data_IF_395936864973
#
_entry.id   IF_395936864973
#
_cell.length_a   1.000
_cell.length_b   1.000
_cell.length_c   1.000
_cell.angle_alpha   90.00
_cell.angle_beta   90.00
_cell.angle_gamma   90.00
#
_symmetry.space_group_name_H-M   'P 1'
#
loop_
_entity.id
_entity.type
_entity.pdbx_description
1 polymer ?
#
# COMPACT_ATOMS: atom_id res chain seq x y z
N UNK A 1 -40.07 -59.09 4.72
CA UNK A 1 -39.55 -58.38 3.22
C UNK A 1 -39.12 -56.76 3.33
N UNK A 2 -37.79 -56.68 3.22
CA UNK A 2 -37.11 -55.77 3.09
C UNK A 2 -36.24 -54.76 3.87
N UNK A 3 -34.85 -56.02 3.81
CA UNK A 3 -33.72 -54.99 4.30
C UNK A 3 -33.26 -53.75 3.86
N UNK A 4 -32.97 -52.65 4.41
CA UNK A 4 -32.74 -51.81 4.26
C UNK A 4 -31.33 -51.23 5.99
N UNK A 5 -30.18 -51.66 6.03
CA UNK A 5 -30.05 -51.18 6.46
C UNK A 5 -28.71 -50.13 5.84
N UNK A 6 -29.10 -48.93 6.78
CA UNK A 6 -28.49 -47.64 6.03
C UNK A 6 -27.06 -47.43 6.35
N UNK A 7 -25.96 -47.70 5.24
CA UNK A 7 -24.85 -48.09 5.60
C UNK A 7 -23.72 -47.15 6.27
N UNK A 8 -23.78 -47.00 7.46
CA UNK A 8 -22.69 -45.50 8.48
C UNK A 8 -21.66 -46.02 8.14
N UNK A 9 -21.29 -44.52 7.00
CA UNK A 9 -20.10 -44.53 6.62
C UNK A 9 -18.91 -44.96 7.69
N UNK A 10 -17.79 -45.82 7.45
CA UNK A 10 -16.47 -46.05 8.05
C UNK A 10 -15.53 -45.16 8.24
N UNK A 11 -15.01 -44.98 9.31
CA UNK A 11 -13.82 -44.11 9.50
C UNK A 11 -12.59 -44.28 8.71
N UNK A 12 -12.59 -45.62 8.20
CA UNK A 12 -11.62 -45.56 6.56
C UNK A 12 -12.16 -44.59 5.67
N UNK A 13 -13.64 -44.78 5.24
CA UNK A 13 -14.13 -43.70 3.85
C UNK A 13 -13.82 -42.42 4.17
N UNK A 14 -14.22 -42.16 5.59
CA UNK A 14 -13.60 -40.48 6.10
C UNK A 14 -12.30 -40.17 5.77
N UNK A 15 -11.61 -41.32 6.49
CA UNK A 15 -9.74 -40.88 6.26
C UNK A 15 -9.60 -40.70 4.68
N UNK A 16 -9.95 -41.74 4.08
CA UNK A 16 -9.99 -41.59 2.67
C UNK A 16 -10.46 -40.49 1.60
N UNK A 17 -11.35 -40.15 2.24
CA UNK A 17 -11.85 -38.49 1.87
C UNK A 17 -10.89 -37.39 2.11
N UNK A 18 -10.42 -37.77 3.28
CA UNK A 18 -8.94 -36.73 3.94
C UNK A 18 -7.91 -36.50 3.35
N UNK A 19 -7.37 -37.49 2.72
CA UNK A 19 -6.48 -38.28 2.21
C UNK A 19 -6.33 -37.68 0.70
N UNK A 20 -7.64 -37.56 -0.19
CA UNK A 20 -8.00 -37.66 -1.54
C UNK A 20 -8.89 -35.87 -1.92
N UNK A 21 -8.96 -35.52 -0.70
CA UNK A 21 -9.32 -34.05 -0.63
C UNK A 21 -8.39 -33.09 -1.03
N UNK A 22 -6.62 -33.74 -0.51
CA UNK A 22 -5.32 -33.07 -0.62
C UNK A 22 -4.92 -32.68 -2.28
N UNK A 23 -5.84 -34.07 -3.03
CA UNK A 23 -5.47 -33.61 -4.25
C UNK A 23 -6.30 -33.23 -5.52
N UNK A 24 -7.53 -32.38 -5.27
CA UNK A 24 -8.36 -32.35 -6.07
C UNK A 24 -8.42 -30.70 -5.89
N UNK A 25 -7.91 -29.81 -5.02
CA UNK A 25 -7.98 -28.55 -4.99
C UNK A 25 -6.79 -27.64 -5.98
N UNK A 26 -6.72 -28.20 -7.33
CA UNK A 26 -5.47 -27.68 -8.29
C UNK A 26 -6.30 -26.55 -9.16
N UNK A 27 -8.00 -26.18 -8.67
CA UNK A 27 -8.10 -24.81 -9.21
C UNK A 27 -8.14 -23.55 -8.26
N UNK A 28 -7.67 -23.67 -6.84
CA UNK A 28 -7.84 -22.74 -5.56
C UNK A 28 -6.66 -21.88 -5.72
N UNK A 29 -5.93 -21.48 -6.81
CA UNK A 29 -5.07 -20.52 -6.62
C UNK A 29 -5.48 -19.23 -6.81
N UNK A 30 -6.16 -18.93 -8.27
CA UNK A 30 -6.47 -17.02 -8.81
C UNK A 30 -7.67 -16.70 -7.87
N UNK A 31 -8.47 -17.57 -7.40
CA UNK A 31 -9.27 -16.86 -6.87
C UNK A 31 -9.43 -16.20 -5.33
N UNK A 32 -8.20 -17.28 -4.63
CA UNK A 32 -7.92 -16.57 -3.50
C UNK A 32 -6.63 -15.56 -3.93
N UNK A 33 -6.13 -15.15 -4.70
CA UNK A 33 -5.19 -13.83 -5.44
C UNK A 33 -6.37 -12.69 -5.59
N UNK A 34 -7.55 -12.39 -6.28
CA UNK A 34 -7.86 -11.45 -6.36
C UNK A 34 -8.73 -11.38 -5.08
N UNK A 35 -9.17 -12.34 -4.05
CA UNK A 35 -10.09 -11.66 -3.13
C UNK A 35 -9.06 -11.65 -1.67
N UNK A 36 -7.81 -11.66 -1.83
CA UNK A 36 -6.50 -11.17 -0.97
C UNK A 36 -6.77 -10.04 -1.74
N UNK A 37 -6.36 -9.59 -2.75
CA UNK A 37 -5.87 -8.05 -3.33
C UNK A 37 -7.12 -7.10 -2.76
N UNK A 38 -8.85 -7.90 -2.86
CA UNK A 38 -9.33 -6.90 -2.75
C UNK A 38 -10.20 -6.24 -0.88
N UNK A 39 -9.18 -7.28 -0.45
CA UNK A 39 -9.36 -7.35 1.26
C UNK A 39 -8.58 -6.77 1.94
N UNK A 40 -8.20 -5.98 3.18
CA UNK A 40 -7.71 -5.46 4.03
C UNK A 40 -6.09 -6.23 4.86
N UNK A 41 -5.20 -6.55 4.62
CA UNK A 41 -4.18 -7.45 5.39
C UNK A 41 -4.77 -7.68 6.76
N UNK A 42 -5.48 -7.20 7.83
CA UNK A 42 -4.98 -7.00 8.76
C UNK A 42 -6.92 -7.42 9.62
N UNK A 43 -7.92 -7.19 8.91
CA UNK A 43 -9.22 -7.28 9.17
C UNK A 43 -9.83 -7.68 8.05
N UNK A 44 -9.28 -8.98 7.17
CA UNK A 44 -9.93 -9.18 6.15
C UNK A 44 -11.19 -8.38 5.75
N UNK A 45 -11.38 -7.20 6.24
CA UNK A 45 -12.20 -6.52 5.55
C UNK A 45 -12.52 -6.16 4.52
N UNK A 46 -13.38 -5.94 3.11
CA UNK A 46 -13.32 -5.75 1.63
C UNK A 46 -12.55 -3.77 2.25
N UNK A 47 -11.85 -3.78 0.51
CA UNK A 47 -11.14 -2.59 0.64
C UNK A 47 -12.04 -1.58 -0.06
N UNK A 48 -12.92 -1.70 -0.71
CA UNK A 48 -13.80 -0.92 -1.42
C UNK A 48 -14.91 -1.03 -0.43
N UNK A 49 -14.85 -0.02 0.34
CA UNK A 49 -16.16 0.52 1.51
C UNK A 49 -16.71 1.29 0.64
N UNK A 50 -18.18 1.61 0.66
CA UNK A 50 -18.88 2.29 0.69
C UNK A 50 -18.94 4.21 0.64
N UNK A 51 -17.86 3.87 2.57
CA UNK A 51 -17.79 5.31 2.97
C UNK A 51 -16.34 5.96 2.31
N UNK A 52 -15.94 5.09 1.60
CA UNK A 52 -14.20 5.71 0.72
C UNK A 52 -13.43 6.12 1.60
N UNK A 53 -13.09 4.93 2.53
CA UNK A 53 -12.33 4.87 3.21
C UNK A 53 -10.73 5.34 3.23
N UNK A 54 -10.09 5.96 3.96
CA UNK A 54 -8.77 6.12 2.93
C UNK A 54 -7.77 4.60 3.08
N UNK A 55 -7.70 4.21 1.98
CA UNK A 55 -6.62 2.79 2.45
C UNK A 55 -4.98 3.25 1.98
N UNK A 56 -4.44 2.63 2.59
CA UNK A 56 -2.98 2.57 2.96
C UNK A 56 -1.68 1.38 2.53
N UNK A 57 -0.63 1.50 1.78
CA UNK A 57 0.03 0.27 1.44
C UNK A 57 1.72 0.56 2.26
N UNK A 58 1.89 -1.11 2.99
CA UNK A 58 2.73 -1.13 3.32
C UNK A 58 4.58 -1.23 2.28
N UNK A 59 5.55 -0.77 2.66
CA UNK A 59 7.01 -1.62 1.62
C UNK A 59 6.48 -2.96 1.19
N UNK A 60 5.98 -3.64 1.74
CA UNK A 60 5.97 -5.32 1.10
C UNK A 60 4.95 -5.02 0.56
N UNK A 61 4.08 -4.12 0.24
CA UNK A 61 3.12 -4.41 -0.86
C UNK A 61 1.57 -4.92 -0.29
N UNK A 62 1.54 -4.73 0.97
CA UNK A 62 -0.06 -5.47 1.51
C UNK A 62 -0.96 -3.82 1.77
N UNK A 63 -2.35 -4.14 1.72
CA UNK A 63 -3.20 -2.81 1.69
C UNK A 63 -4.03 -2.82 3.11
N UNK A 64 -4.17 -1.73 3.39
CA UNK A 64 -4.92 -1.60 4.49
C UNK A 64 -5.94 -0.80 4.77
N UNK A 65 -7.02 -0.35 5.33
CA UNK A 65 -8.03 0.15 5.83
C UNK A 65 -7.38 1.20 6.50
N UNK A 66 -7.08 2.19 6.59
CA UNK A 66 -6.30 3.08 7.44
C UNK A 66 -6.68 3.09 8.75
N UNK A 67 -8.02 3.13 9.00
CA UNK A 67 -8.88 2.95 10.15
C UNK A 67 -8.00 1.78 11.01
N UNK A 68 -8.06 0.52 10.10
CA UNK A 68 -7.95 -1.04 11.18
C UNK A 68 -6.85 -0.57 11.38
N UNK A 69 -5.44 -0.32 10.51
CA UNK A 69 -4.07 -0.15 10.79
C UNK A 69 -3.57 0.83 12.01
N UNK A 70 -4.40 1.77 12.06
CA UNK A 70 -4.50 2.65 13.39
C UNK A 70 -4.92 2.14 14.30
N UNK A 71 -5.75 1.26 14.46
CA UNK A 71 -6.54 0.50 15.82
C UNK A 71 -5.46 -0.80 16.17
N UNK A 72 -4.66 -1.34 15.21
CA UNK A 72 -3.57 -2.03 15.28
C UNK A 72 -2.35 -1.67 15.55
N UNK A 73 -1.80 0.40 15.18
CA UNK A 73 -1.07 0.58 16.01
C UNK A 73 -1.37 0.97 17.29
N UNK A 74 -1.99 1.44 18.16
CA UNK A 74 -2.22 1.93 19.10
C UNK A 74 -2.17 0.59 19.92
N UNK A 75 -3.29 -0.73 19.12
CA UNK A 75 -3.16 -1.85 20.40
C UNK A 75 -1.48 -2.22 20.55
N UNK A 76 -1.52 -2.23 19.93
CA UNK A 76 0.19 -2.97 19.56
C UNK A 76 1.68 -1.90 20.42
N UNK A 77 0.81 -0.50 20.67
CA UNK A 77 2.16 0.23 21.86
C UNK A 77 1.22 0.01 23.05
N UNK A 78 -0.07 -0.33 23.79
CA UNK A 78 -0.41 -0.59 24.67
C UNK A 78 0.22 -2.14 25.54
N UNK A 79 -0.35 -2.98 24.43
CA UNK A 79 -0.04 -4.11 24.69
C UNK A 79 1.37 -5.09 23.31
N UNK A 80 2.04 -5.51 24.14
CA UNK A 80 3.03 -6.07 23.43
C UNK A 80 2.83 -7.57 22.73
N UNK A 81 1.80 -8.04 23.58
CA UNK A 81 1.42 -9.79 22.88
C UNK A 81 0.22 -9.47 21.72
N UNK A 82 -0.28 -8.25 21.32
CA UNK A 82 -1.16 -7.87 20.54
C UNK A 82 -0.35 -8.15 18.98
N UNK A 83 1.26 -7.88 18.84
CA UNK A 83 2.05 -7.75 17.70
C UNK A 83 1.82 -9.12 17.30
N UNK A 84 1.12 -9.65 15.79
CA UNK A 84 1.26 -10.16 14.96
C UNK A 84 2.20 -10.24 14.27
N UNK A 85 3.21 -10.93 14.13
CA UNK A 85 4.63 -11.38 14.16
C UNK A 85 4.65 -10.94 12.60
N UNK A 86 3.82 -11.55 11.30
CA UNK A 86 3.50 -11.07 9.97
C UNK A 86 3.27 -9.49 9.94
N UNK A 87 3.15 -8.29 10.64
CA UNK A 87 2.99 -7.13 11.13
C UNK A 87 4.16 -6.46 11.67
N UNK A 88 4.79 -6.68 12.48
CA UNK A 88 6.16 -6.36 13.31
C UNK A 88 7.01 -5.53 13.07
N UNK A 89 6.73 -4.96 11.29
CA UNK A 89 7.40 -4.13 10.84
C UNK A 89 6.99 -2.75 10.53
N UNK A 90 5.63 -2.75 10.48
CA UNK A 90 4.78 -1.78 10.72
C UNK A 90 4.83 -0.92 11.94
N UNK A 91 5.61 -0.02 12.59
CA UNK A 91 5.70 0.32 14.17
C UNK A 91 4.87 2.04 13.74
N UNK A 92 4.78 2.70 12.69
CA UNK A 92 4.35 3.70 12.65
C UNK A 92 3.59 4.54 11.52
N UNK A 93 2.33 5.59 10.93
CA UNK A 93 2.23 6.32 10.25
C UNK A 93 3.51 6.32 9.15
N UNK A 94 4.48 6.81 9.38
CA UNK A 94 5.51 6.56 8.54
C UNK A 94 5.97 5.65 7.62
N UNK A 95 5.68 4.27 8.22
CA UNK A 95 5.80 2.96 7.59
C UNK A 95 4.72 2.38 6.27
N UNK A 96 3.71 3.43 6.15
CA UNK A 96 2.27 3.67 5.21
C UNK A 96 2.49 4.53 4.54
N UNK A 97 2.17 4.24 3.14
CA UNK A 97 1.74 5.77 1.95
C UNK A 97 0.40 5.69 1.89
N UNK A 98 -0.48 6.62 1.66
CA UNK A 98 -1.91 6.51 1.39
C UNK A 98 -2.04 5.66 -0.51
N UNK A 99 -2.77 5.12 -0.42
CA UNK A 99 -3.01 4.36 -1.53
C UNK A 99 -4.46 4.78 -2.21
N UNK A 100 -4.39 4.95 -3.46
CA UNK A 100 -5.71 4.96 -4.16
C UNK A 100 -6.09 4.38 -5.51
N UNK A 101 -6.87 3.84 -5.05
CA UNK A 101 -7.25 2.64 -5.80
C UNK A 101 -8.51 2.85 -7.13
N UNK A 102 -8.56 2.95 -8.22
CA UNK A 102 -10.11 3.23 -8.70
C UNK A 102 -11.02 1.36 -9.09
N UNK A 103 -12.08 1.80 -8.20
CA UNK A 103 -12.61 0.88 -8.56
C UNK A 103 -13.69 1.03 -9.51
N UNK A 104 -13.98 -0.41 -10.35
CA UNK A 104 -15.14 -0.52 -10.94
C UNK A 104 -15.88 -1.66 -10.49
N UNK A 105 -17.19 -1.55 -10.77
CA UNK A 105 -18.70 -2.56 -10.03
C UNK A 105 -19.21 -3.27 -11.53
N UNK A 106 -18.90 -4.60 -11.67
CA UNK A 106 -19.87 -5.22 -12.71
C UNK A 106 -20.99 -5.06 -12.33
N UNK A 107 -21.96 -5.89 -13.81
CA UNK A 107 -23.38 -5.52 -13.43
C UNK A 107 -23.62 -7.31 -12.66
N UNK A 108 -22.36 -7.74 -12.17
CA UNK A 108 -23.02 -8.32 -10.49
C UNK A 108 -22.81 -8.47 -9.52
N UNK A 109 -22.13 -7.31 -9.23
CA UNK A 109 -22.07 -6.16 -7.83
C UNK A 109 -20.47 -6.34 -7.84
N UNK A 110 -19.51 -7.16 -8.32
CA UNK A 110 -17.94 -7.51 -8.04
C UNK A 110 -17.15 -6.67 -8.47
N UNK A 111 -16.70 -5.73 -7.47
CA UNK A 111 -15.82 -4.63 -7.21
C UNK A 111 -13.99 -5.17 -7.78
N UNK A 112 -13.99 -4.12 -8.91
CA UNK A 112 -12.30 -4.83 -9.25
C UNK A 112 -11.40 -3.27 -9.65
N UNK A 113 -10.44 -3.96 -9.17
CA UNK A 113 -9.00 -3.10 -9.31
C UNK A 113 -9.25 -1.99 -11.12
N UNK A 114 -9.73 -0.81 -11.47
CA UNK A 114 -9.45 -0.84 -12.68
C UNK A 114 -7.75 0.08 -13.40
N UNK A 115 -6.61 -0.24 -13.76
CA UNK A 115 -6.01 0.12 -14.57
C UNK A 115 -5.55 1.89 -14.72
N UNK A 116 -5.53 2.84 -14.64
CA UNK A 116 -5.50 3.89 -15.32
C UNK A 116 -5.29 4.04 -16.32
N UNK A 117 -4.21 3.16 -16.61
CA UNK A 117 -3.59 3.15 -18.13
C UNK A 117 -3.75 2.03 -19.08
N UNK A 118 -3.86 1.30 -19.03
CA UNK A 118 -4.72 -0.16 -19.45
C UNK A 118 -5.93 0.06 -19.36
N UNK A 119 -6.68 0.45 -18.82
CA UNK A 119 -8.15 0.26 -18.92
C UNK A 119 -8.64 -1.11 -18.20
N UNK A 120 -7.84 -2.20 -17.92
CA UNK A 120 -8.17 -3.56 -17.74
C UNK A 120 -8.48 -3.10 -16.45
N UNK A 121 -9.63 -4.04 -16.43
CA UNK A 121 -10.98 -4.14 -14.87
C UNK A 121 -10.52 -5.79 -14.52
N UNK A 122 -10.66 -6.63 -15.65
CA UNK A 122 -10.59 -8.29 -15.26
C UNK A 122 -9.80 -9.13 -16.24
N UNK A 123 -8.55 -9.11 -16.15
CA UNK A 123 -7.53 -9.45 -16.14
C UNK A 123 -7.26 -10.58 -15.00
N UNK A 124 -7.27 -12.16 -15.99
CA UNK A 124 -6.70 -12.98 -14.37
C UNK A 124 -5.16 -12.90 -14.59
N UNK A 125 -4.38 -12.35 -13.60
CA UNK A 125 -3.12 -12.63 -13.10
C UNK A 125 -2.30 -10.90 -13.46
N UNK A 126 -3.36 -9.89 -13.31
CA UNK A 126 -2.76 -8.60 -13.26
C UNK A 126 -1.84 -8.66 -11.55
N UNK A 127 -0.56 -8.04 -12.14
CA UNK A 127 0.50 -7.04 -10.68
C UNK A 127 -0.08 -6.22 -11.01
N UNK A 128 -0.71 -5.36 -9.72
CA UNK A 128 -0.32 -4.52 -9.27
C UNK A 128 0.90 -3.87 -9.00
N UNK A 129 0.77 -2.43 -9.27
CA UNK A 129 2.26 -1.72 -8.41
C UNK A 129 1.32 -0.16 -7.78
N UNK A 130 1.85 0.23 -6.58
CA UNK A 130 1.50 2.11 -6.57
C UNK A 130 3.11 2.56 -6.45
N UNK A 131 2.93 3.91 -6.48
CA UNK A 131 3.96 4.83 -6.25
C UNK A 131 4.01 5.86 -4.81
N UNK A 132 5.00 5.24 -4.16
CA UNK A 132 5.43 6.09 -2.58
C UNK A 132 4.74 7.16 -2.96
N UNK A 133 5.69 8.26 -3.77
CA UNK A 133 5.52 10.04 -3.87
C UNK A 133 4.15 10.71 -3.96
N UNK A 134 2.74 9.33 -4.43
CA UNK A 134 1.46 9.92 -4.94
C UNK A 134 0.34 9.04 -4.47
N UNK A 135 0.78 7.22 -4.05
CA UNK A 135 -0.20 6.69 -4.01
C UNK A 135 -1.03 5.76 -5.09
N UNK A 136 -1.01 6.76 -5.87
CA UNK A 136 -1.55 6.51 -7.37
C UNK A 136 -1.22 4.31 -7.91
N UNK A 137 -2.48 4.12 -7.95
CA UNK A 137 -2.14 2.12 -8.51
C UNK A 137 -2.40 1.88 -9.68
N UNK A 138 -1.83 1.16 -10.94
CA UNK A 138 -2.11 1.04 -11.82
C UNK A 138 -1.10 -0.90 -12.22
N UNK A 139 -1.18 -1.03 -13.50
CA UNK A 139 -0.52 -2.38 -13.85
C UNK A 139 0.89 -1.99 -13.68
N UNK A 140 2.04 -3.41 -13.49
CA UNK A 140 3.13 -3.74 -12.86
C UNK A 140 3.63 -3.60 -14.86
N UNK A 141 2.79 -4.08 -15.14
CA UNK A 141 2.77 -4.28 -17.13
C UNK A 141 3.49 -3.51 -17.65
N UNK A 142 1.98 -2.10 -17.36
CA UNK A 142 1.89 -0.58 -17.82
C UNK A 142 3.27 0.04 -17.79
N UNK A 143 3.35 0.12 -16.43
CA UNK A 143 4.47 1.10 -16.04
C UNK A 143 6.18 0.32 -16.74
N UNK A 144 6.19 -0.76 -16.75
CA UNK A 144 7.17 -1.62 -17.04
C UNK A 144 7.73 -1.28 -18.63
N UNK A 145 6.84 -0.99 -19.14
CA UNK A 145 6.73 -0.90 -20.80
C UNK A 145 7.16 0.59 -20.76
N UNK A 146 6.23 1.71 -20.41
CA UNK A 146 6.32 3.11 -20.06
C UNK A 146 8.39 3.10 -19.78
N UNK A 147 9.14 2.81 -18.91
CA UNK A 147 10.54 2.50 -18.55
C UNK A 147 10.81 2.46 -20.05
N UNK A 148 10.36 1.39 -20.12
CA UNK A 148 11.47 0.85 -21.56
C UNK A 148 11.71 2.06 -22.66
N UNK A 149 10.51 2.60 -22.44
CA UNK A 149 10.43 3.77 -23.15
C UNK A 149 11.12 5.34 -22.93
N UNK A 150 11.62 5.24 -21.70
CA UNK A 150 12.26 6.91 -21.12
C UNK A 150 13.65 6.50 -20.87
N UNK A 151 14.42 5.45 -21.07
CA UNK A 151 16.03 4.93 -20.98
C UNK A 151 16.22 6.39 -21.39
N UNK A 152 16.77 7.38 -20.29
CA UNK A 152 17.78 8.47 -20.38
C UNK A 152 19.32 7.93 -19.65
N UNK A 153 20.51 8.12 -20.42
CA UNK A 153 21.63 7.90 -19.96
C UNK A 153 21.97 7.63 -18.02
N UNK A 154 22.89 6.66 -17.74
CA UNK A 154 23.77 6.35 -16.74
C UNK A 154 23.26 6.83 -14.91
N UNK A 155 21.72 6.92 -14.28
CA UNK A 155 21.37 7.41 -13.27
C UNK A 155 20.23 7.32 -13.18
N UNK A 156 19.55 7.20 -11.69
CA UNK A 156 18.35 6.50 -11.19
C UNK A 156 17.06 7.30 -11.82
N UNK A 157 16.41 6.47 -12.63
CA UNK A 157 15.18 6.84 -14.02
C UNK A 157 14.16 7.33 -13.38
N UNK A 158 14.09 8.39 -13.00
CA UNK A 158 12.93 9.70 -12.51
C UNK A 158 11.87 9.84 -14.18
N UNK A 159 11.02 9.76 -13.65
CA UNK A 159 9.98 9.44 -14.21
C UNK A 159 8.50 10.44 -14.02
N UNK A 160 7.25 10.37 -14.36
CA UNK A 160 6.29 11.66 -13.84
C UNK A 160 5.23 10.06 -14.13
N UNK A 161 4.14 10.02 -12.98
CA UNK A 161 3.12 8.82 -12.57
C UNK A 161 2.59 9.27 -13.69
N UNK A 162 1.70 8.68 -14.60
CA UNK A 162 0.51 8.54 -15.79
C UNK A 162 -0.62 9.32 -15.33
N UNK A 163 -0.71 9.05 -14.29
CA UNK A 163 -2.13 9.23 -13.39
C UNK A 163 -2.17 10.77 -13.10
N UNK A 164 -1.11 11.29 -12.21
CA UNK A 164 -1.37 12.56 -11.58
C UNK A 164 0.05 13.59 -12.03
N UNK A 165 1.17 13.17 -12.79
CA UNK A 165 2.28 13.54 -13.19
C UNK A 165 3.01 13.98 -11.79
N UNK A 166 3.20 13.30 -11.12
CA UNK A 166 3.72 13.55 -9.82
C UNK A 166 5.21 12.83 -9.88
N UNK A 167 6.35 13.46 -9.96
CA UNK A 167 7.61 12.74 -10.15
C UNK A 167 7.68 11.70 -9.41
N UNK A 168 8.42 10.55 -9.58
CA UNK A 168 8.97 9.47 -8.60
C UNK A 168 10.07 9.34 -9.45
N UNK A 169 10.49 7.94 -9.28
CA UNK A 169 11.93 6.57 -9.49
C UNK A 169 11.56 5.48 -9.64
N UNK A 170 11.59 4.80 -10.58
CA UNK A 170 11.74 3.75 -10.88
C UNK A 170 12.28 2.55 -9.93
N UNK A 171 13.27 2.78 -9.76
CA UNK A 171 14.32 2.04 -8.80
C UNK A 171 13.77 1.88 -7.18
N UNK A 172 13.34 2.96 -6.85
CA UNK A 172 12.80 2.90 -5.12
C UNK A 172 11.88 3.42 -5.04
N UNK A 173 10.72 4.09 -6.05
CA UNK A 173 9.33 4.21 -5.60
C UNK A 173 8.29 3.85 -5.90
N UNK A 174 8.48 2.47 -6.97
CA UNK A 174 7.65 1.46 -7.16
C UNK A 174 7.71 0.57 -6.01
N UNK A 175 6.69 0.09 -6.13
CA UNK A 175 6.37 -1.08 -4.81
C UNK A 175 4.88 -1.86 -5.16
N UNK A 176 5.42 -3.47 -6.08
CA UNK A 176 4.47 -4.38 -6.47
C UNK A 176 3.61 -4.87 -5.05
N UNK A 177 2.14 -4.42 -5.29
CA UNK A 177 1.33 -5.49 -4.74
C UNK A 177 1.47 -6.70 -4.34
N UNK A 178 2.10 -7.30 -3.24
CA UNK A 178 1.90 -8.91 -3.03
C UNK A 178 0.83 -9.47 -1.76
N UNK A 179 -1.02 -9.62 -2.27
CA UNK A 179 -1.75 -10.26 -1.46
C UNK A 179 -0.86 -11.49 -0.63
N UNK A 180 -0.49 -12.29 -2.01
CA UNK A 180 0.14 -13.78 -1.66
C UNK A 180 1.59 -13.58 -0.90
N UNK A 181 2.34 -12.87 -0.57
CA UNK A 181 3.64 -12.52 0.35
C UNK A 181 4.60 -13.30 -0.73
N UNK A 182 5.08 -13.08 -2.19
CA UNK A 182 5.34 -14.06 -2.76
C UNK A 182 7.05 -13.24 -2.96
N UNK A 183 7.72 -14.61 -2.90
CA UNK A 183 8.88 -14.32 -2.12
C UNK A 183 9.90 -13.65 -3.21
N UNK A 184 10.21 -13.44 -4.51
CA UNK A 184 10.26 -12.82 -5.92
C UNK A 184 9.90 -11.52 -5.33
N UNK A 185 8.61 -11.14 -5.02
CA UNK A 185 7.71 -9.68 -5.06
C UNK A 185 8.33 -9.04 -3.65
N UNK A 186 8.17 -9.76 -2.80
CA UNK A 186 8.82 -9.48 -1.50
C UNK A 186 10.62 -9.10 -1.77
N UNK A 187 11.33 -9.88 -1.74
CA UNK A 187 12.48 -9.36 -2.41
C UNK A 187 12.73 -8.26 -3.41
N UNK A 188 12.19 -7.99 -4.60
CA UNK A 188 11.64 -6.58 -5.18
C UNK A 188 11.62 -5.33 -4.00
N UNK A 189 10.89 -5.78 -4.04
CA UNK A 189 10.25 -4.51 -2.67
C UNK A 189 11.04 -4.36 -1.37
N UNK A 190 11.60 -4.93 -0.86
CA UNK A 190 12.31 -4.99 0.32
C UNK A 190 13.64 -4.05 -0.50
N UNK A 191 14.59 -4.70 -1.50
CA UNK A 191 15.70 -4.08 -2.25
C UNK A 191 15.09 -2.48 -2.46
N UNK A 192 13.80 -2.03 -2.95
CA UNK A 192 13.88 -0.96 -3.39
C UNK A 192 13.30 -0.20 -2.11
N UNK A 193 13.01 -0.83 -0.93
CA UNK A 193 12.79 0.11 0.44
C UNK A 193 14.50 0.43 1.02
N UNK A 194 15.24 -0.71 0.74
CA UNK A 194 16.57 -0.24 1.16
C UNK A 194 16.85 0.37 1.07
N UNK A 195 17.17 0.87 -0.99
CA UNK A 195 17.94 1.55 -1.48
C UNK A 195 17.29 3.04 -0.27
N UNK A 196 15.59 3.51 -0.28
CA UNK A 196 15.14 4.44 0.31
C UNK A 196 15.44 4.85 1.43
N UNK A 197 16.04 3.72 2.02
CA UNK A 197 15.73 4.02 3.59
C UNK A 197 17.37 4.11 3.97
N UNK A 198 18.55 3.74 3.51
CA UNK A 198 19.96 3.29 3.65
C UNK A 198 20.50 4.78 2.72
N UNK A 199 20.63 5.16 1.67
CA UNK A 199 20.50 5.78 1.06
C UNK A 199 20.21 7.17 0.62
N UNK A 200 18.95 7.17 0.73
CA UNK A 200 18.16 8.66 0.93
C UNK A 200 17.65 9.01 2.42
N UNK A 201 17.68 7.65 3.29
CA UNK A 201 17.39 8.36 4.80
C UNK A 201 15.96 8.95 4.60
N UNK A 202 15.45 8.05 3.74
CA UNK A 202 13.56 8.47 3.71
C UNK A 202 12.64 7.17 4.95
N UNK A 203 11.41 7.45 5.24
CA UNK A 203 10.85 6.38 5.22
C UNK A 203 10.08 6.21 4.14
N UNK A 204 8.86 5.13 4.35
CA UNK A 204 8.73 4.49 3.42
C UNK A 204 7.37 5.63 2.45
N UNK A 205 6.43 6.37 3.64
CA UNK A 205 6.10 7.62 2.94
C UNK A 205 6.92 8.64 2.43
N UNK A 206 8.06 8.31 2.28
CA UNK A 206 8.82 9.39 1.81
C UNK A 206 9.49 10.69 3.06
N UNK A 207 9.68 10.34 4.06
CA UNK A 207 9.61 11.88 5.20
C UNK A 207 11.21 11.13 5.13
N UNK A 208 11.53 12.23 5.54
CA UNK A 208 12.89 12.39 6.08
C UNK A 208 13.52 11.32 7.70
N UNK A 209 14.20 10.66 7.73
CA UNK A 209 14.94 9.91 8.68
C UNK A 209 15.36 11.18 9.90
N UNK A 210 15.20 10.93 11.00
CA UNK A 210 16.12 11.62 11.87
C UNK A 210 17.74 10.96 11.87
N UNK A 211 18.62 11.49 11.57
CA UNK A 211 19.93 10.95 11.70
C UNK A 211 20.21 10.54 13.11
N UNK A 212 20.33 9.34 13.63
CA UNK A 212 20.75 8.77 14.51
C UNK A 212 22.28 9.35 15.04
N UNK A 213 21.94 10.05 16.03
CA UNK A 213 23.30 11.02 16.66
C UNK A 213 23.48 9.24 17.65
N UNK A 214 24.87 8.97 17.09
CA UNK A 214 25.14 8.04 17.57
C UNK A 214 26.73 8.89 18.18
N UNK A 215 26.69 9.26 19.18
CA UNK A 215 27.85 9.91 19.84
C UNK A 215 28.44 9.02 20.01
N UNK A 216 29.93 9.19 19.64
CA UNK A 216 31.38 8.90 20.25
C UNK A 216 32.04 10.24 19.82
N UNK A 217 32.68 11.00 21.25
CA UNK A 217 33.74 11.56 21.29
C UNK A 217 33.73 13.15 20.76
N UNK A 218 34.00 13.83 22.31
CA UNK A 218 34.40 15.44 22.20
C UNK A 218 33.86 16.26 21.54
N UNK A 219 33.31 16.75 22.60
CA UNK A 219 32.71 17.97 22.46
C UNK A 219 33.26 20.02 21.92
N UNK A 220 32.19 20.22 21.27
CA UNK A 220 32.04 21.94 21.82
C UNK A 220 30.22 22.60 21.53
N UNK A 221 30.02 22.76 22.31
CA UNK A 221 28.34 23.47 22.68
C UNK A 221 28.13 24.56 21.67
N UNK A 222 26.89 24.53 20.98
CA UNK A 222 26.58 25.59 20.92
C UNK A 222 25.16 25.46 20.24
N UNK A 223 23.97 26.08 21.28
CA UNK A 223 22.95 25.97 21.16
C UNK A 223 22.45 27.28 19.96
N UNK A 224 21.64 26.75 18.97
CA UNK A 224 20.58 27.58 18.61
C UNK A 224 19.30 26.85 18.22
N UNK A 225 18.29 27.02 19.29
CA UNK A 225 17.35 26.90 18.95
C UNK A 225 16.62 27.61 17.86
N UNK A 226 15.33 27.02 16.96
CA UNK A 226 14.80 27.52 16.40
C UNK A 226 13.51 26.90 15.81
N UNK A 227 12.35 27.84 16.74
CA UNK A 227 11.11 27.36 16.69
C UNK A 227 10.51 26.78 15.77
N UNK A 228 9.46 26.27 15.83
CA UNK A 228 7.66 25.96 15.28
C UNK A 228 7.46 26.82 14.32
N UNK A 229 6.95 27.18 13.15
CA UNK A 229 5.98 27.73 12.51
C UNK A 229 4.59 26.79 12.31
N UNK A 230 3.72 27.21 12.97
CA UNK A 230 2.26 26.29 12.12
C UNK A 230 2.06 26.95 11.37
N UNK A 231 1.82 26.57 10.07
CA UNK A 231 0.44 27.44 9.32
C UNK A 231 -1.23 27.83 10.03
N UNK A 232 -1.00 28.90 10.38
CA UNK A 232 -2.78 29.04 10.37
C UNK A 232 -3.40 29.97 9.41
N UNK A 233 -4.80 29.42 8.66
CA UNK A 233 -5.22 29.81 7.55
C UNK A 233 -5.87 31.00 8.63
N UNK A 234 -6.67 32.26 8.07
CA UNK A 234 -7.76 32.99 8.14
C UNK A 234 -8.12 33.84 6.97
N UNK A 235 -9.22 33.48 6.47
CA UNK A 235 -9.95 34.23 5.73
C UNK A 235 -10.23 35.77 6.10
N UNK A 236 -10.23 36.62 5.17
CA UNK A 236 -11.30 37.72 5.14
C UNK A 236 -11.56 38.49 6.33
N UNK A 237 -11.38 40.02 6.09
CA UNK A 237 -12.45 41.29 5.29
C UNK A 237 -11.47 42.43 6.00
N UNK A 238 -12.42 43.57 5.06
CA UNK A 238 -12.69 44.91 4.88
C UNK A 238 -12.40 45.93 5.75
N UNK A 239 -11.94 47.06 4.66
CA UNK A 239 -12.32 48.47 4.75
C UNK A 239 -11.41 49.48 5.44
N UNK A 240 -11.32 50.18 4.20
CA UNK A 240 -11.73 51.95 4.40
C UNK A 240 -10.61 52.73 3.72
N UNK A 241 -11.76 52.94 1.96
CA UNK A 241 -12.11 54.33 2.29
C UNK A 241 -11.21 55.67 1.88
N UNK A 242 -11.37 56.06 0.39
CA UNK A 242 -10.83 56.99 -0.29
C UNK A 242 -10.74 57.94 -0.11
N UNK A 243 -9.66 59.59 -0.48
CA UNK A 243 -10.51 60.32 -1.52
C UNK A 243 -9.45 60.26 -2.76
N UNK A 244 -10.51 60.88 -3.97
CA UNK A 244 -11.30 61.93 -4.18
C UNK A 244 -10.34 62.81 -4.98
N UNK A 245 -10.35 62.87 -6.20
CA UNK A 245 -10.20 64.16 -6.82
C UNK A 245 -9.25 64.08 -8.51
N UNK A 246 -10.54 63.83 -9.38
CA UNK A 246 -10.87 65.08 -10.55
C UNK A 246 -10.02 65.56 -10.96
N UNK A 247 -9.66 65.31 -12.74
CA UNK A 247 -10.45 66.79 -13.46
C UNK A 247 -10.09 65.95 -15.07
N UNK A 248 -11.19 66.70 -15.75
CA UNK A 248 -11.89 66.69 -16.86
C UNK A 248 -11.55 65.29 -17.94
#
# INVERSE_FOLDING_TARGET
>A
MGADGGTIAKRQDILSLHSNSVSSFKQKGDDNEETLLKSCAISSLPLYTKSNDPIVGDYKGRLYLKEKIIEYLLESKTDKSKIRPSFKYVKSLKDLCPVYIKWTETAQGEHNIECPITKESKTTKVEYVYLRPCGCVMSHKGLKELNKHIKMDSGPVESRCPTCSKKFHFDYDVVIINPLNKEDIDLYNEKNYRYLRNELRLSHSSIPLKKDNKANGVGTSSKKRKQDQKPVNDLEKKQKTNPILALK
#
